data_IF_336586413779
#
_entry.id   IF_336586413779
#
_cell.length_a   1.000
_cell.length_b   1.000
_cell.length_c   1.000
_cell.angle_alpha   90.00
_cell.angle_beta   90.00
_cell.angle_gamma   90.00
#
_symmetry.space_group_name_H-M   'P 1'
#
loop_
_entity.id
_entity.type
_entity.pdbx_description
1 polymer ?
#
# COMPACT_ATOMS: atom_id res chain seq x y z
N UNK A 1 25.69 10.50 52.68
CA UNK A 1 24.87 9.65 52.14
C UNK A 1 24.23 9.66 50.92
N UNK A 2 22.78 11.05 51.35
CA UNK A 2 22.02 10.78 50.97
C UNK A 2 22.04 11.73 49.53
N UNK A 3 22.74 12.57 49.50
CA UNK A 3 23.16 13.66 48.62
C UNK A 3 23.15 12.51 46.88
N UNK A 4 24.43 11.72 47.26
CA UNK A 4 24.93 10.77 46.07
C UNK A 4 23.34 10.00 45.53
N UNK A 5 22.59 9.70 46.20
CA UNK A 5 21.23 8.39 46.28
C UNK A 5 20.63 9.22 45.02
N UNK A 6 20.30 10.85 45.54
CA UNK A 6 19.37 11.81 45.17
C UNK A 6 20.11 11.85 43.56
N UNK A 7 21.16 12.40 43.26
CA UNK A 7 21.98 12.61 42.10
C UNK A 7 21.41 11.66 41.25
N UNK A 8 21.70 9.74 41.57
CA UNK A 8 21.27 8.85 41.09
C UNK A 8 19.66 8.13 40.38
N UNK A 9 19.07 8.50 40.94
CA UNK A 9 17.51 8.79 41.10
C UNK A 9 17.33 10.07 39.62
N UNK A 10 17.88 11.55 39.50
CA UNK A 10 17.25 12.41 38.85
C UNK A 10 18.19 12.17 37.68
N UNK A 11 19.44 11.54 37.73
CA UNK A 11 20.12 11.00 36.45
C UNK A 11 19.22 10.07 35.29
N UNK A 12 18.54 8.71 36.63
CA UNK A 12 17.58 7.97 36.00
C UNK A 12 16.32 8.23 35.31
N UNK A 13 16.06 9.64 35.61
CA UNK A 13 14.72 10.09 35.55
C UNK A 13 15.00 10.96 34.63
N UNK A 14 16.01 11.58 34.17
CA UNK A 14 16.72 12.54 32.80
C UNK A 14 16.68 11.46 31.82
N UNK A 15 17.10 10.21 32.01
CA UNK A 15 17.72 9.75 30.93
C UNK A 15 16.60 9.02 30.58
N UNK A 16 15.75 8.57 31.21
CA UNK A 16 14.56 7.90 30.87
C UNK A 16 13.55 8.99 29.76
N UNK A 17 13.45 10.27 30.23
CA UNK A 17 12.70 11.41 30.03
C UNK A 17 13.32 11.58 28.23
N UNK A 18 14.60 11.46 28.19
CA UNK A 18 14.91 12.42 27.17
C UNK A 18 14.76 10.80 26.10
N UNK A 19 14.93 9.41 26.44
CA UNK A 19 15.06 8.08 25.43
C UNK A 19 13.80 7.92 25.24
N UNK A 20 12.49 8.77 25.81
CA UNK A 20 10.97 8.35 25.55
C UNK A 20 10.90 9.74 24.59
N UNK A 21 11.52 11.20 24.53
CA UNK A 21 11.19 12.12 23.70
C UNK A 21 12.05 12.01 22.03
N UNK A 22 13.26 10.90 22.62
CA UNK A 22 14.15 10.91 21.39
C UNK A 22 13.04 9.72 20.75
N UNK A 23 12.63 8.60 21.42
CA UNK A 23 11.90 7.63 20.91
C UNK A 23 10.51 7.91 19.61
N UNK A 24 9.78 8.81 20.82
CA UNK A 24 8.85 9.97 20.25
C UNK A 24 8.76 10.61 19.06
N UNK A 25 9.84 11.25 19.47
CA UNK A 25 10.54 11.65 17.81
C UNK A 25 11.01 11.06 16.52
N UNK A 26 11.72 10.07 16.91
CA UNK A 26 12.20 9.01 15.67
C UNK A 26 10.52 7.94 14.81
N UNK A 27 9.50 8.10 16.45
CA UNK A 27 8.06 7.85 15.99
C UNK A 27 7.40 8.86 14.95
N UNK A 28 7.94 9.97 15.38
CA UNK A 28 6.93 10.77 14.68
C UNK A 28 7.52 11.06 12.96
N UNK A 29 8.88 10.89 12.69
CA UNK A 29 9.37 10.95 11.94
C UNK A 29 9.09 9.48 10.95
N UNK A 30 9.18 8.47 11.83
CA UNK A 30 8.70 7.10 11.08
C UNK A 30 7.70 7.15 10.62
N UNK A 31 7.16 7.79 11.41
CA UNK A 31 5.22 8.20 10.71
C UNK A 31 4.86 8.90 9.65
N UNK A 32 5.86 9.88 9.50
CA UNK A 32 6.28 11.03 8.41
C UNK A 32 6.72 10.37 7.21
N UNK A 33 7.56 9.89 7.32
CA UNK A 33 8.08 9.11 6.09
C UNK A 33 7.20 8.07 5.43
N UNK A 34 6.73 7.25 6.61
CA UNK A 34 5.60 6.44 5.86
C UNK A 34 4.85 7.00 5.16
N UNK A 35 3.71 7.71 5.54
CA UNK A 35 2.80 9.03 4.80
C UNK A 35 3.45 8.99 3.94
N UNK A 36 4.67 9.82 3.41
CA UNK A 36 5.39 9.73 1.85
C UNK A 36 5.40 9.01 1.54
N UNK A 37 5.68 8.15 1.72
CA UNK A 37 6.09 6.53 1.02
C UNK A 37 4.51 6.03 0.16
N UNK A 38 3.67 5.84 1.03
CA UNK A 38 2.18 5.72 0.75
C UNK A 38 1.64 7.12 -0.18
N UNK A 39 2.11 8.43 -0.25
CA UNK A 39 2.20 9.48 -1.39
C UNK A 39 2.77 9.64 -2.04
N UNK A 40 3.20 8.59 -2.59
CA UNK A 40 4.10 8.67 -4.01
C UNK A 40 2.97 10.09 -4.91
N UNK A 41 3.42 11.68 -4.80
CA UNK A 41 2.75 12.95 -5.61
C UNK A 41 3.32 12.36 -6.88
N UNK A 42 2.51 12.13 -7.70
CA UNK A 42 1.96 12.37 -9.48
C UNK A 42 3.17 13.53 -9.72
N UNK A 43 3.71 12.79 -10.59
CA UNK A 43 5.24 13.79 -11.10
C UNK A 43 4.43 14.91 -12.09
N UNK A 44 3.16 15.13 -12.24
CA UNK A 44 2.14 15.97 -12.84
C UNK A 44 0.53 15.91 -13.25
N UNK A 45 -0.06 16.89 -13.35
CA UNK A 45 -1.34 16.46 -14.29
C UNK A 45 -0.85 15.87 -15.58
N UNK A 46 -1.54 14.88 -15.65
CA UNK A 46 -1.60 13.40 -17.09
C UNK A 46 -2.14 14.84 -17.72
N UNK A 47 -2.01 15.32 -18.90
CA UNK A 47 -2.00 15.89 -20.10
C UNK A 47 -2.75 15.16 -21.12
N UNK A 48 -2.93 13.56 -20.54
CA UNK A 48 -4.10 13.04 -21.89
C UNK A 48 -5.42 13.37 -21.44
N UNK A 49 -6.07 13.49 -22.61
CA UNK A 49 -7.53 14.09 -22.08
C UNK A 49 -8.62 12.79 -21.90
N UNK A 50 -8.88 12.69 -20.99
CA UNK A 50 -10.38 11.06 -20.93
C UNK A 50 -10.76 10.82 -22.24
N UNK A 51 -10.57 10.59 -23.03
CA UNK A 51 -11.05 10.18 -24.27
C UNK A 51 -12.54 9.17 -23.76
N UNK A 52 -13.74 10.13 -24.43
CA UNK A 52 -14.84 9.18 -23.78
C UNK A 52 -14.90 8.15 -24.41
N UNK A 53 -14.98 7.94 -25.67
CA UNK A 53 -14.61 6.11 -26.18
C UNK A 53 -13.21 5.49 -25.85
N UNK A 54 -13.74 4.35 -25.53
CA UNK A 54 -12.28 3.22 -25.43
C UNK A 54 -11.85 2.84 -26.17
N UNK A 55 -10.29 3.05 -26.37
CA UNK A 55 -9.59 2.59 -27.59
C UNK A 55 -9.98 0.78 -28.56
N UNK A 56 -10.27 0.84 -30.13
CA UNK A 56 -10.24 -0.29 -30.13
C UNK A 56 -9.43 -1.06 -30.21
N UNK A 57 -9.40 -2.69 -30.01
CA UNK A 57 -8.65 -3.33 -30.42
C UNK A 57 -7.20 -3.00 -31.25
N UNK A 58 -7.76 -2.78 -32.24
CA UNK A 58 -6.99 -2.04 -33.73
C UNK A 58 -6.66 -0.71 -33.45
N UNK A 59 -6.68 0.03 -32.88
CA UNK A 59 -6.46 1.39 -32.37
C UNK A 59 -4.97 1.22 -31.29
N UNK A 60 -5.31 0.23 -30.34
CA UNK A 60 -4.44 -0.14 -29.58
C UNK A 60 -3.04 -0.58 -30.19
N UNK A 61 -3.17 -2.26 -31.02
CA UNK A 61 -2.22 -2.42 -31.85
C UNK A 61 -1.23 -1.47 -32.62
N UNK A 62 -1.99 -0.92 -33.16
CA UNK A 62 -1.51 0.13 -34.45
C UNK A 62 -0.51 1.45 -33.26
N UNK A 63 -0.79 2.23 -32.35
CA UNK A 63 -0.11 2.40 -31.16
C UNK A 63 1.38 1.97 -30.53
N UNK A 64 0.88 0.45 -30.55
CA UNK A 64 1.61 -0.72 -29.70
C UNK A 64 3.08 -0.85 -31.29
N UNK A 65 2.60 -0.61 -32.24
CA UNK A 65 3.34 -0.69 -33.38
C UNK A 65 4.29 0.48 -33.44
N UNK A 66 3.25 1.93 -33.97
CA UNK A 66 3.80 2.79 -34.37
C UNK A 66 4.95 3.44 -32.77
N UNK A 67 4.73 2.97 -31.67
CA UNK A 67 5.74 4.07 -30.54
C UNK A 67 7.48 2.61 -30.64
N UNK A 68 8.08 3.34 -31.33
CA UNK A 68 9.39 2.67 -31.41
C UNK A 68 10.36 2.02 -29.53
N UNK A 69 9.78 2.73 -28.64
CA UNK A 69 10.34 2.43 -27.20
C UNK A 69 9.37 2.80 -26.14
N UNK A 70 9.53 1.63 -25.51
CA UNK A 70 8.54 1.83 -24.41
C UNK A 70 9.20 2.31 -22.98
N UNK A 71 9.23 2.70 -22.04
CA UNK A 71 9.88 2.63 -20.54
C UNK A 71 9.67 1.39 -19.55
N UNK A 72 8.47 0.90 -19.75
CA UNK A 72 7.91 0.53 -19.10
C UNK A 72 7.38 -0.76 -19.95
N UNK A 73 7.48 -2.18 -19.81
CA UNK A 73 6.48 -3.12 -20.41
C UNK A 73 5.75 -4.10 -19.09
N UNK A 74 4.95 -4.09 -18.79
CA UNK A 74 3.95 -4.95 -18.01
C UNK A 74 3.58 -6.15 -18.98
N UNK A 75 3.91 -7.21 -18.05
CA UNK A 75 3.58 -8.67 -18.27
C UNK A 75 2.15 -9.16 -17.63
N UNK A 76 0.85 -9.11 -18.23
CA UNK A 76 -0.04 -9.47 -17.33
C UNK A 76 -1.29 -8.69 -16.87
N UNK A 77 -2.60 -8.12 -17.30
CA UNK A 77 -3.78 -7.42 -16.53
C UNK A 77 -4.14 -7.87 -15.50
N UNK A 78 -3.73 -8.57 -14.92
CA UNK A 78 -4.15 -8.86 -13.45
C UNK A 78 -4.23 -7.32 -12.60
N UNK A 79 -4.65 -7.95 -11.23
CA UNK A 79 -4.78 -6.53 -10.33
C UNK A 79 -3.31 -5.71 -10.19
N UNK A 80 -2.04 -6.90 -9.92
CA UNK A 80 -0.69 -6.25 -9.81
C UNK A 80 -0.12 -5.41 -11.09
N UNK A 81 -0.83 -6.12 -12.34
CA UNK A 81 -0.24 -5.41 -13.41
C UNK A 81 -0.85 -4.36 -13.76
N UNK A 82 -2.06 -4.46 -13.03
CA UNK A 82 -2.91 -2.94 -13.96
C UNK A 82 -2.41 -1.74 -12.60
N UNK A 83 -1.99 -2.40 -11.71
CA UNK A 83 -1.94 -1.36 -10.40
C UNK A 83 -0.28 -0.56 -10.74
N UNK A 84 0.58 -1.78 -11.20
CA UNK A 84 1.71 -1.02 -11.86
C UNK A 84 1.67 -0.15 -13.27
N UNK A 85 1.00 -0.71 -13.70
CA UNK A 85 0.80 0.37 -15.15
C UNK A 85 0.47 1.87 -14.53
N UNK A 86 -0.95 1.80 -13.99
CA UNK A 86 -1.27 2.77 -13.06
C UNK A 86 -0.46 3.93 -12.95
N UNK A 87 0.29 3.32 -11.99
CA UNK A 87 1.62 4.06 -10.73
C UNK A 87 2.67 4.45 -12.12
N UNK A 88 3.30 3.85 -13.14
CA UNK A 88 3.98 4.12 -14.22
C UNK A 88 3.48 4.99 -15.14
N UNK A 89 2.47 4.96 -15.51
CA UNK A 89 1.51 6.02 -16.32
C UNK A 89 1.64 7.77 -15.80
N UNK A 90 1.43 7.53 -14.10
CA UNK A 90 1.14 8.38 -13.25
C UNK A 90 2.70 9.05 -13.15
N UNK A 91 3.60 8.49 -13.36
CA UNK A 91 4.39 9.14 -13.41
C UNK A 91 5.65 9.16 -14.64
N UNK A 92 4.50 9.24 -15.62
CA UNK A 92 4.61 10.19 -16.95
C UNK A 92 5.33 8.95 -17.60
N UNK A 93 5.88 7.71 -17.69
CA UNK A 93 6.40 6.49 -18.05
C UNK A 93 5.46 6.08 -19.02
N UNK A 94 5.96 6.02 -20.18
CA UNK A 94 5.55 5.02 -21.83
C UNK A 94 5.39 4.04 -21.50
N UNK A 95 4.70 3.95 -21.07
CA UNK A 95 4.16 1.94 -20.57
C UNK A 95 3.39 1.63 -21.36
N UNK A 96 3.56 0.69 -21.62
CA UNK A 96 2.89 -0.82 -22.37
C UNK A 96 2.24 -1.82 -21.53
N UNK A 97 1.17 -2.67 -21.61
CA UNK A 97 0.84 -3.41 -20.63
C UNK A 97 -0.03 -4.40 -21.63
N UNK A 98 0.53 -5.87 -21.53
CA UNK A 98 0.09 -7.31 -22.49
C UNK A 98 -0.70 -8.03 -22.09
N UNK A 99 -1.97 -8.61 -21.99
CA UNK A 99 -2.53 -9.53 -21.25
C UNK A 99 -2.87 -10.46 -22.39
N UNK A 100 -2.99 -11.59 -21.92
CA UNK A 100 -2.65 -12.88 -22.86
C UNK A 100 -4.56 -13.07 -23.18
N UNK A 101 -4.92 -13.02 -22.22
CA UNK A 101 -6.54 -13.46 -22.51
C UNK A 101 -7.58 -12.06 -22.08
N UNK A 102 -8.06 -11.50 -21.12
CA UNK A 102 -9.02 -10.65 -20.62
C UNK A 102 -8.58 -10.21 -19.49
N UNK A 103 -8.98 -8.75 -18.97
CA UNK A 103 -8.56 -8.17 -17.96
C UNK A 103 -8.82 -8.62 -16.58
N UNK A 104 -8.37 -9.04 -15.68
CA UNK A 104 -8.44 -9.77 -14.26
C UNK A 104 -8.96 -10.95 -14.34
N UNK A 105 -9.19 -12.00 -15.58
CA UNK A 105 -9.28 -13.29 -15.81
C UNK A 105 -8.51 -14.15 -15.56
N UNK A 106 -7.09 -13.94 -14.40
CA UNK A 106 -6.46 -14.99 -13.54
C UNK A 106 -7.09 -14.65 -12.38
N UNK A 107 -6.45 -15.11 -11.59
CA UNK A 107 -7.04 -15.13 -9.89
C UNK A 107 -7.25 -13.96 -9.19
N UNK A 108 -6.89 -12.59 -9.88
CA UNK A 108 -7.67 -11.27 -9.29
C UNK A 108 -9.35 -11.32 -9.74
N UNK A 109 -9.51 -12.37 -10.67
CA UNK A 109 -11.32 -12.67 -10.81
C UNK A 109 -12.00 -13.51 -9.65
N UNK A 110 -10.65 -14.69 -8.98
CA UNK A 110 -11.38 -15.90 -8.22
C UNK A 110 -10.91 -15.68 -6.98
N UNK A 111 -11.26 -14.65 -6.36
CA UNK A 111 -10.96 -14.02 -4.58
C UNK A 111 -11.90 -14.03 -4.56
N UNK A 112 -12.03 -13.95 -2.89
CA UNK A 112 -13.37 -14.04 -2.07
C UNK A 112 -14.08 -12.39 -2.15
N UNK A 113 -13.46 -11.58 -2.93
CA UNK A 113 -14.02 -10.28 -3.18
C UNK A 113 -13.71 -9.74 -1.64
N UNK A 114 -12.78 -9.77 -1.17
CA UNK A 114 -13.09 -9.26 0.75
C UNK A 114 -11.61 -8.43 0.30
N UNK A 115 -11.86 -7.45 0.83
CA UNK A 115 -10.22 -6.60 0.88
C UNK A 115 -10.52 -6.90 2.68
N UNK A 116 -9.44 -7.58 3.39
CA UNK A 116 -9.00 -7.44 4.76
C UNK A 116 -7.50 -7.35 5.23
N UNK A 117 -7.59 -6.83 6.43
CA UNK A 117 -6.06 -6.94 7.00
C UNK A 117 -5.58 -7.94 7.80
N UNK A 118 -6.58 -9.71 7.76
CA UNK A 118 -5.60 -10.71 7.61
C UNK A 118 -5.89 -10.73 9.41
N UNK A 119 -6.81 -10.67 9.72
CA UNK A 119 -7.00 -10.54 11.40
C UNK A 119 -6.21 -12.20 11.99
N UNK A 120 -6.29 -13.21 10.98
CA UNK A 120 -5.95 -14.59 11.81
C UNK A 120 -4.28 -14.20 11.78
N UNK A 121 -3.42 -13.59 11.06
CA UNK A 121 -1.73 -13.22 11.23
C UNK A 121 -1.43 -12.67 12.24
N UNK A 122 -2.66 -12.04 12.97
CA UNK A 122 -2.12 -11.18 14.32
C UNK A 122 -1.95 -12.20 15.43
N UNK A 123 -2.64 -13.62 15.38
CA UNK A 123 -1.85 -14.52 16.19
C UNK A 123 -0.68 -14.58 16.48
N UNK A 124 -0.15 -14.92 15.98
CA UNK A 124 1.72 -15.04 14.77
C UNK A 124 1.69 -14.22 15.52
N UNK A 125 2.06 -13.10 15.02
CA UNK A 125 2.28 -11.82 14.91
C UNK A 125 2.78 -11.52 16.42
N UNK A 126 1.70 -11.57 17.39
CA UNK A 126 1.46 -11.30 19.08
C UNK A 126 2.14 -12.79 19.70
N UNK A 127 1.59 -14.13 19.35
CA UNK A 127 1.80 -15.11 20.51
C UNK A 127 3.49 -15.82 20.07
N UNK A 128 4.15 -15.29 18.53
CA UNK A 128 5.24 -15.84 18.08
C UNK A 128 6.69 -14.39 18.27
N UNK A 129 6.20 -13.25 18.44
CA UNK A 129 6.73 -12.09 18.22
C UNK A 129 6.99 -12.13 16.52
N UNK A 130 6.35 -12.45 15.77
CA UNK A 130 6.48 -12.39 14.38
C UNK A 130 6.20 -11.10 13.60
N UNK A 131 7.25 -10.28 13.51
CA UNK A 131 7.25 -9.04 13.21
C UNK A 131 6.73 -8.71 11.57
N UNK A 132 7.24 -10.16 10.63
CA UNK A 132 6.74 -9.66 9.60
C UNK A 132 5.20 -9.70 9.38
N UNK A 133 4.16 -10.88 9.96
CA UNK A 133 3.08 -10.85 9.86
C UNK A 133 2.58 -9.75 10.68
N UNK A 134 3.13 -9.07 12.18
CA UNK A 134 2.43 -7.83 12.16
C UNK A 134 2.34 -6.73 11.37
N UNK A 135 3.58 -6.42 10.18
CA UNK A 135 3.60 -5.51 9.33
C UNK A 135 2.63 -6.04 8.49
N UNK A 136 2.55 -6.76 7.60
CA UNK A 136 1.49 -7.29 6.88
C UNK A 136 0.77 -7.01 6.83
N UNK A 137 -0.21 -7.39 8.40
CA UNK A 137 -1.52 -6.86 8.96
C UNK A 137 -1.75 -5.46 8.93
N UNK A 138 -0.72 -5.01 9.42
CA UNK A 138 -0.75 -3.15 9.35
C UNK A 138 -0.43 -2.47 8.60
N UNK A 139 0.04 -2.86 7.51
CA UNK A 139 -0.24 -2.19 5.59
C UNK A 139 -1.52 -2.64 4.72
N UNK A 140 -1.90 -4.22 5.48
CA UNK A 140 -3.07 -4.25 4.37
C UNK A 140 -4.59 -3.81 5.01
N UNK A 141 -4.58 -3.52 6.60
CA UNK A 141 -5.16 -2.68 7.36
C UNK A 141 -5.15 -0.84 6.69
N UNK A 142 -3.93 -0.04 6.41
CA UNK A 142 -4.06 0.77 5.87
C UNK A 142 -4.30 0.91 4.27
N UNK A 143 -3.89 0.24 3.31
CA UNK A 143 -4.39 -0.08 2.35
C UNK A 143 -5.86 -0.12 1.96
N UNK A 144 -6.34 -0.90 2.99
CA UNK A 144 -7.86 -1.07 3.23
C UNK A 144 -8.41 0.05 3.16
N UNK A 145 -7.63 0.96 4.08
CA UNK A 145 -8.29 3.08 4.36
C UNK A 145 -8.47 3.15 3.28
N UNK A 146 -7.31 3.29 2.31
CA UNK A 146 -6.90 4.22 1.06
C UNK A 146 -7.96 3.76 -0.09
N UNK A 147 -8.43 2.47 -0.07
CA UNK A 147 -9.15 1.72 -1.20
C UNK A 147 -10.48 2.30 -0.80
N UNK A 148 -10.92 2.40 0.35
CA UNK A 148 -11.91 2.97 0.79
C UNK A 148 -12.40 4.78 0.03
N UNK A 149 -10.95 5.39 0.23
CA UNK A 149 -11.29 6.45 -0.24
C UNK A 149 -11.05 6.61 -1.82
N UNK A 150 -10.50 6.01 -2.00
CA UNK A 150 -9.60 6.22 -3.68
C UNK A 150 -11.04 5.33 -4.43
N UNK A 151 -11.56 4.15 -4.48
CA UNK A 151 -12.91 4.00 -5.06
C UNK A 151 -13.79 3.33 -4.01
N UNK A 152 -14.55 4.20 -3.64
CA UNK A 152 -15.76 4.60 -3.23
C UNK A 152 -16.76 3.57 -3.91
N UNK A 153 -16.89 3.95 -5.10
CA UNK A 153 -17.46 2.89 -5.98
C UNK A 153 -17.65 1.46 -6.08
N UNK A 154 -16.64 1.10 -6.03
CA UNK A 154 -16.31 -0.26 -6.00
C UNK A 154 -16.20 -1.02 -4.55
N UNK A 155 -15.88 -0.51 -3.16
CA UNK A 155 -15.40 -0.73 -2.48
C UNK A 155 -16.40 -0.36 -0.91
N UNK A 156 -17.49 -0.95 -0.14
CA UNK A 156 -17.73 -0.50 1.29
C UNK A 156 -17.22 -1.23 2.63
N UNK A 157 -17.63 -0.43 3.79
CA UNK A 157 -17.24 -1.39 4.52
C UNK A 157 -18.48 -2.33 4.96
N UNK A 158 -17.49 -3.99 5.63
CA UNK A 158 -18.57 -5.17 5.08
C UNK A 158 -18.36 -5.60 7.04
N UNK A 159 -19.14 -5.53 8.27
CA UNK A 159 -19.16 -6.22 9.42
C UNK A 159 -19.37 -7.00 9.08
N UNK A 160 -18.30 -7.81 10.10
CA UNK A 160 -17.96 -9.69 9.88
C UNK A 160 -18.27 -10.35 11.38
N UNK A 161 -19.05 -10.76 11.18
CA UNK A 161 -19.34 -11.96 12.68
C UNK A 161 -18.44 -13.26 12.83
N UNK A 162 -17.98 -13.04 14.12
CA UNK A 162 -16.96 -14.50 14.41
C UNK A 162 -17.58 -15.28 15.00
N UNK A 163 -17.72 -16.54 14.94
CA UNK A 163 -18.45 -17.75 16.03
C UNK A 163 -17.18 -17.95 16.67
N UNK A 164 -17.31 -17.93 18.34
CA UNK A 164 -16.05 -19.16 18.93
C UNK A 164 -17.01 -19.95 19.57
N UNK A 165 -16.17 -21.40 19.62
CA UNK A 165 -16.43 -22.09 20.11
C UNK A 165 -15.49 -22.88 21.20
N UNK A 166 -16.27 -24.03 22.04
CA UNK A 166 -15.50 -24.26 22.93
C UNK A 166 -14.93 -25.55 22.99
#
# INVERSE_FOLDING_TARGET
>A
MAFRKALKGTAIIGTGAAAALLGLSQLSEYRKTQARLAYVAAEGELKQPFKDELPTRQAQLSTLQDTEEFDVLVVGGGATGSGCALDAVTRNLKTALVERNDFSSGTSSRSTKLIHGGVRYLQKAIMKLDYEQYMMVKEALHERSNLLDIAPHLSAPLPIMLPVYK
#
